data_IF_004931705040
#
_entry.id   IF_004931705040
#
_cell.length_a   1.000
_cell.length_b   1.000
_cell.length_c   1.000
_cell.angle_alpha   90.00
_cell.angle_beta   90.00
_cell.angle_gamma   90.00
#
_symmetry.space_group_name_H-M   'P 1'
#
loop_
_entity.id
_entity.type
_entity.pdbx_description
1 polymer ?
#
# COMPACT_ATOMS: atom_id res chain seq x y z
N UNK A 1 -1.89 6.28 14.08
CA UNK A 1 -3.19 7.13 13.11
C UNK A 1 -1.78 7.34 11.59
N UNK A 2 -1.07 8.02 11.52
CA UNK A 2 -0.10 7.98 10.38
C UNK A 2 0.61 7.13 9.97
N UNK A 3 0.66 5.72 10.71
CA UNK A 3 1.14 4.43 10.21
C UNK A 3 0.12 3.58 9.71
N UNK A 4 -0.81 3.49 9.65
CA UNK A 4 -1.50 2.96 9.30
C UNK A 4 -2.41 3.18 7.65
N UNK A 5 -2.39 4.27 7.93
CA UNK A 5 -2.53 5.18 6.20
C UNK A 5 -1.31 5.42 5.31
N UNK A 6 0.08 5.26 5.86
CA UNK A 6 1.31 4.86 5.24
C UNK A 6 1.28 3.24 4.49
N UNK A 7 1.13 2.94 5.58
CA UNK A 7 0.49 1.13 5.19
C UNK A 7 -0.32 0.05 4.46
N UNK A 8 -1.76 1.63 4.07
CA UNK A 8 -2.52 1.13 3.87
C UNK A 8 -2.27 1.60 1.68
N UNK A 9 -1.56 3.16 2.21
CA UNK A 9 -0.85 3.24 0.75
C UNK A 9 -0.36 2.45 0.17
N UNK A 10 0.68 2.14 0.87
CA UNK A 10 1.53 0.73 -0.04
C UNK A 10 0.65 -0.38 -0.25
N UNK A 11 -0.17 -0.68 0.71
CA UNK A 11 -1.00 -1.84 0.24
C UNK A 11 -2.22 -1.68 -1.16
N UNK A 12 -2.79 -0.26 -1.34
CA UNK A 12 -3.22 0.28 -2.27
C UNK A 12 -2.61 0.09 -3.84
N UNK A 13 -1.31 0.37 -3.67
CA UNK A 13 -0.34 0.88 -4.93
C UNK A 13 -0.10 -0.64 -5.29
N UNK A 14 0.13 -1.54 -4.54
CA UNK A 14 0.13 -2.94 -5.00
C UNK A 14 -0.91 -4.15 -5.39
N UNK A 15 -2.08 -3.37 -4.73
CA UNK A 15 -3.40 -3.91 -5.02
C UNK A 15 -3.42 -4.58 -6.15
N UNK A 16 -3.18 -4.51 -7.21
CA UNK A 16 -3.64 -4.97 -8.74
C UNK A 16 -2.43 -6.81 -8.34
N UNK A 17 -1.46 -6.27 -8.25
CA UNK A 17 -0.33 -7.23 -7.91
C UNK A 17 -0.67 -8.43 -6.68
N UNK A 18 -1.32 -7.86 -6.09
CA UNK A 18 -1.97 -8.81 -4.37
C UNK A 18 -3.12 -9.75 -5.06
N UNK A 19 -4.20 -9.29 -5.99
CA UNK A 19 -5.54 -9.37 -6.13
C UNK A 19 -5.18 -10.16 -7.56
N UNK A 20 -4.17 -10.67 -8.52
CA UNK A 20 -3.58 -11.37 -9.23
C UNK A 20 -2.46 -13.05 -8.95
N UNK A 21 -1.77 -12.42 -7.33
CA UNK A 21 -1.32 -13.10 -6.36
C UNK A 21 -1.90 -14.50 -5.67
N UNK A 22 -1.12 -15.82 -5.37
CA UNK A 22 -1.75 -16.72 -4.79
C UNK A 22 -0.56 -16.12 -3.38
N UNK A 23 -1.47 -16.94 -2.14
CA UNK A 23 -0.63 -16.38 -0.75
C UNK A 23 0.80 -16.45 -0.98
N UNK A 24 1.30 -17.53 -1.53
CA UNK A 24 3.15 -17.32 -1.67
C UNK A 24 3.42 -16.29 -2.22
N UNK A 25 3.00 -15.77 -2.99
CA UNK A 25 3.42 -14.85 -4.20
C UNK A 25 3.37 -13.70 -3.54
N UNK A 26 2.09 -13.58 -2.62
CA UNK A 26 1.72 -12.23 -2.04
C UNK A 26 2.54 -12.07 -0.93
N UNK A 27 2.95 -12.75 -0.28
CA UNK A 27 4.22 -12.90 0.58
C UNK A 27 5.34 -12.77 0.52
N UNK A 28 5.69 -13.09 -1.08
CA UNK A 28 7.04 -12.66 -1.65
C UNK A 28 7.15 -10.88 -1.77
N UNK A 29 6.08 -10.71 -2.20
CA UNK A 29 5.86 -9.55 -2.75
C UNK A 29 6.11 -8.44 -1.32
N UNK A 30 5.22 -9.09 -0.51
CA UNK A 30 5.26 -7.97 1.10
C UNK A 30 6.89 -8.07 1.49
N UNK A 31 7.63 -8.90 1.46
CA UNK A 31 8.91 -9.21 1.72
C UNK A 31 9.63 -8.36 1.15
N UNK A 32 9.56 -8.43 -0.42
CA UNK A 32 10.37 -7.87 -1.38
C UNK A 32 9.73 -6.49 -1.89
N UNK A 33 9.02 -5.67 -1.38
CA UNK A 33 8.40 -4.40 -1.28
C UNK A 33 9.57 -3.69 -2.45
N UNK A 34 8.75 -3.45 -3.97
CA UNK A 34 9.03 -2.91 -4.75
C UNK A 34 9.75 -1.08 -4.33
N UNK A 35 10.78 -0.61 -4.74
CA UNK A 35 11.24 0.71 -4.85
C UNK A 35 10.41 1.42 -5.11
N UNK A 36 9.40 2.16 -4.12
CA UNK A 36 8.74 3.14 -4.35
C UNK A 36 9.05 4.75 -3.46
N UNK A 37 8.47 5.84 -4.49
CA UNK A 37 8.86 7.23 -3.90
C UNK A 37 8.42 7.33 -3.14
N UNK A 38 9.20 7.78 -1.86
CA UNK A 38 8.41 7.88 -0.84
C UNK A 38 7.36 9.28 -0.63
N UNK A 39 8.00 10.58 -1.32
CA UNK A 39 7.45 11.52 -1.60
C UNK A 39 5.45 10.97 -2.04
N UNK A 40 5.80 10.07 -2.53
CA UNK A 40 4.20 9.60 -3.83
C UNK A 40 3.43 8.47 -2.44
N UNK A 41 4.61 8.41 -2.05
CA UNK A 41 3.43 7.46 -0.50
C UNK A 41 3.00 8.27 0.38
N UNK A 42 3.87 9.14 0.93
CA UNK A 42 2.98 10.48 1.59
C UNK A 42 2.06 11.34 0.85
N UNK A 43 1.63 11.51 -0.27
CA UNK A 43 0.95 12.05 -1.30
C UNK A 43 -0.75 10.89 -1.06
N UNK A 44 -0.36 9.91 -1.25
CA UNK A 44 -1.65 8.79 -1.42
C UNK A 44 -2.01 8.80 0.07
N UNK A 45 -0.78 9.13 0.97
CA UNK A 45 -1.31 8.67 2.68
C UNK A 45 -2.32 9.74 2.87
N UNK A 46 -1.85 11.08 2.72
CA UNK A 46 -2.39 12.26 2.86
C UNK A 46 -3.74 12.20 2.44
N UNK A 47 -3.87 11.89 0.65
CA UNK A 47 -5.55 11.42 -0.07
C UNK A 47 -6.19 10.38 0.86
N UNK A 48 -6.07 9.67 1.47
CA UNK A 48 -6.61 8.59 2.32
C UNK A 48 -6.94 9.64 4.23
N UNK A 49 -6.44 10.63 4.14
CA UNK A 49 -6.81 11.35 5.42
C UNK A 49 -8.16 11.82 5.16
N UNK A 50 -9.04 11.96 3.88
CA UNK A 50 -10.15 13.00 3.63
C UNK A 50 -10.80 11.48 3.62
N UNK A 51 -10.66 10.44 3.58
CA UNK A 51 -11.57 9.58 2.93
C UNK A 51 -12.01 9.03 4.21
N UNK A 52 -13.83 8.55 4.55
CA UNK A 52 -14.21 7.96 5.36
C UNK A 52 -13.85 6.56 5.06
N UNK A 53 -12.91 6.11 6.19
CA UNK A 53 -12.65 4.61 6.58
C UNK A 53 -14.25 4.09 6.86
N UNK A 54 -14.85 3.80 5.89
CA UNK A 54 -16.12 2.81 6.22
C UNK A 54 -16.17 1.26 6.23
#
# INVERSE_FOLDING_TARGET
ESLLRLCCAMLILIRKRLLAGDFTSNLKLLQNYPSTSVNHLLDLADKLRGLPIL
#
